data_IF_848292749264
#
_entry.id   IF_848292749264
#
_cell.length_a   1.000
_cell.length_b   1.000
_cell.length_c   1.000
_cell.angle_alpha   90.00
_cell.angle_beta   90.00
_cell.angle_gamma   90.00
#
_symmetry.space_group_name_H-M   'P 1'
#
loop_
_entity.id
_entity.type
_entity.pdbx_description
1 polymer ?
#
# COMPACT_ATOMS: atom_id res chain seq x y z
N UNK A 1 -13.07 10.32 -7.11
CA UNK A 1 -12.85 12.08 -6.75
C UNK A 1 -14.40 12.67 -6.27
N UNK A 2 -14.22 13.52 -5.54
CA UNK A 2 -15.80 14.37 -5.67
C UNK A 2 -17.04 13.15 -5.61
N UNK A 3 -16.81 11.97 -5.38
CA UNK A 3 -17.71 11.32 -5.21
C UNK A 3 -18.19 10.50 -6.56
N UNK A 4 -17.38 10.44 -7.52
CA UNK A 4 -17.11 9.96 -8.90
C UNK A 4 -16.07 8.91 -9.12
N UNK A 5 -16.34 8.06 -9.97
CA UNK A 5 -15.20 6.91 -10.22
C UNK A 5 -14.56 6.95 -11.24
N UNK A 6 -13.52 6.95 -11.42
CA UNK A 6 -12.32 7.10 -12.16
C UNK A 6 -11.37 6.08 -12.46
N UNK A 7 -11.36 5.63 -14.22
CA UNK A 7 -10.22 4.57 -14.17
C UNK A 7 -8.67 5.25 -13.52
N UNK A 8 -7.92 4.21 -13.42
CA UNK A 8 -6.30 4.23 -13.48
C UNK A 8 -5.68 4.39 -15.12
N UNK A 9 -4.86 5.05 -15.46
CA UNK A 9 -4.35 5.95 -14.40
C UNK A 9 -5.07 7.68 -14.72
N UNK A 10 -5.04 7.90 -13.31
CA UNK A 10 -6.04 9.24 -13.45
C UNK A 10 -4.91 10.64 -12.82
N UNK A 11 -5.27 11.75 -14.26
CA UNK A 11 -5.00 13.03 -13.91
C UNK A 11 -5.91 14.07 -13.62
N UNK A 12 -5.64 14.65 -12.76
CA UNK A 12 -6.07 16.11 -12.97
C UNK A 12 -5.48 17.26 -12.65
N UNK A 13 -5.92 18.87 -13.04
CA UNK A 13 -5.29 19.64 -13.07
C UNK A 13 -3.77 20.05 -13.55
N UNK A 14 -3.82 19.54 -14.79
CA UNK A 14 -2.59 19.41 -15.82
C UNK A 14 -1.46 18.56 -14.94
N UNK A 15 -1.88 17.56 -14.67
CA UNK A 15 -1.44 16.59 -13.51
C UNK A 15 -0.51 17.60 -12.33
N UNK A 16 -1.25 18.20 -11.39
CA UNK A 16 -1.09 18.60 -9.93
C UNK A 16 -1.54 17.53 -9.39
N UNK A 17 -2.52 16.51 -9.50
CA UNK A 17 -2.92 15.64 -8.98
C UNK A 17 -3.23 14.36 -9.82
N UNK A 18 -1.69 12.90 -9.77
CA UNK A 18 -2.04 12.02 -10.17
C UNK A 18 -2.37 10.63 -9.30
N UNK A 19 -2.41 9.76 -9.65
CA UNK A 19 -3.37 8.56 -9.14
C UNK A 19 -2.57 7.29 -10.61
N UNK A 20 -2.25 6.47 -10.10
CA UNK A 20 -1.82 5.21 -11.02
C UNK A 20 -1.71 4.30 -9.63
N UNK A 21 -2.08 2.85 -10.14
CA UNK A 21 -1.51 1.92 -9.86
C UNK A 21 -0.22 0.98 -10.35
N UNK A 22 0.79 0.66 -9.32
CA UNK A 22 2.23 0.06 -9.70
C UNK A 22 2.10 -1.19 -9.14
N UNK A 23 2.52 -2.06 -9.42
CA UNK A 23 2.15 -3.78 -8.75
C UNK A 23 0.44 -3.52 -8.46
N UNK A 24 0.66 -4.31 -7.00
CA UNK A 24 -0.62 -4.04 -5.97
C UNK A 24 -0.99 -2.90 -5.30
N UNK A 25 0.21 -2.08 -5.11
CA UNK A 25 -0.27 -0.74 -4.91
C UNK A 25 -0.89 0.24 -5.66
N UNK A 26 -1.49 1.43 -4.95
CA UNK A 26 -2.44 2.51 -5.61
C UNK A 26 -1.30 3.44 -5.02
N UNK A 27 -0.65 4.22 -5.67
CA UNK A 27 0.31 5.68 -6.00
C UNK A 27 -0.19 7.33 -6.04
N UNK A 28 -0.80 7.79 -5.02
CA UNK A 28 -1.29 8.94 -5.25
C UNK A 28 0.11 10.01 -5.22
N UNK A 29 -0.10 10.89 -6.17
CA UNK A 29 1.11 12.27 -6.07
C UNK A 29 0.38 13.38 -6.31
N UNK A 30 0.93 14.56 -5.54
CA UNK A 30 0.46 15.92 -5.43
C UNK A 30 2.04 16.58 -5.86
N UNK A 31 1.66 17.57 -7.22
CA UNK A 31 2.58 18.57 -7.36
C UNK A 31 3.60 18.62 -6.34
N UNK A 32 2.82 19.69 -4.93
CA UNK A 32 4.02 19.99 -3.97
C UNK A 32 4.60 19.01 -3.10
N UNK A 33 4.97 17.74 -3.33
CA UNK A 33 5.75 16.42 -3.02
C UNK A 33 4.90 15.79 -2.17
N UNK A 34 3.99 15.60 -1.81
CA UNK A 34 2.65 15.08 -0.86
C UNK A 34 2.65 13.33 -2.33
N UNK A 35 3.12 12.65 -0.98
CA UNK A 35 2.57 11.10 -1.85
C UNK A 35 2.09 10.04 -0.81
N UNK A 36 0.93 9.49 -1.78
CA UNK A 36 0.45 8.10 -0.61
C UNK A 36 0.63 7.01 -1.54
N UNK A 37 1.64 5.90 -0.60
CA UNK A 37 1.39 4.34 -1.17
C UNK A 37 0.53 3.70 -0.70
N UNK A 38 -0.38 3.20 -1.07
CA UNK A 38 -1.46 1.87 -0.66
C UNK A 38 -1.61 0.70 -1.48
N UNK A 39 -1.80 0.01 -0.51
CA UNK A 39 -1.98 -1.80 -1.16
C UNK A 39 -3.48 -2.25 -1.06
N UNK A 40 -4.04 -1.43 -0.70
CA UNK A 40 -5.93 -1.58 -0.25
C UNK A 40 -6.12 -2.46 0.94
N UNK A 41 -5.18 -3.09 1.29
CA UNK A 41 -5.23 -4.06 2.19
C UNK A 41 -4.48 -3.57 3.09
N UNK A 42 -3.75 -3.61 3.69
CA UNK A 42 -2.68 -3.36 4.74
C UNK A 42 -1.71 -2.34 5.32
N UNK A 43 -0.97 -2.00 4.36
CA UNK A 43 -0.61 -1.02 3.83
C UNK A 43 -0.50 0.28 3.38
N UNK A 44 -0.06 1.64 3.99
CA UNK A 44 -0.44 2.79 3.72
C UNK A 44 0.84 3.39 4.22
N UNK A 45 1.71 4.43 3.45
CA UNK A 45 2.54 5.24 3.49
C UNK A 45 2.70 6.35 3.26
N UNK A 46 2.73 7.75 3.73
CA UNK A 46 2.27 8.91 3.65
C UNK A 46 4.05 9.74 3.80
N UNK A 47 3.69 10.18 2.56
CA UNK A 47 5.02 11.32 2.45
C UNK A 47 4.73 12.23 2.36
N UNK A 48 5.43 13.14 3.27
CA UNK A 48 5.13 14.59 3.99
C UNK A 48 6.44 15.96 3.39
N UNK A 49 6.34 16.60 2.71
CA UNK A 49 7.26 17.58 2.40
C UNK A 49 8.47 18.33 3.55
N UNK A 50 9.18 18.18 3.66
CA UNK A 50 10.07 19.21 4.82
C UNK A 50 9.53 20.35 4.92
N UNK A 51 8.86 21.13 3.96
CA UNK A 51 8.27 22.23 4.67
C UNK A 51 7.10 22.17 5.42
N UNK A 52 6.44 21.31 5.75
CA UNK A 52 4.91 20.74 6.80
C UNK A 52 5.76 20.21 7.70
N UNK A 53 7.04 20.69 8.29
CA UNK A 53 7.97 20.18 9.31
C UNK A 53 7.13 21.06 10.61
N UNK A 54 6.69 19.91 11.81
CA UNK A 54 6.08 21.05 12.77
C UNK A 54 4.76 21.12 12.12
N UNK A 55 4.07 20.78 11.30
CA UNK A 55 2.40 21.73 10.75
C UNK A 55 1.56 20.38 10.84
N UNK A 56 1.83 19.19 11.06
CA UNK A 56 1.38 17.98 10.76
C UNK A 56 0.43 17.51 12.34
N UNK A 57 -1.15 17.35 11.94
CA UNK A 57 -1.27 16.63 13.13
C UNK A 57 -2.05 15.29 12.98
N UNK A 58 -2.34 14.45 13.47
CA UNK A 58 -3.38 13.27 13.41
C UNK A 58 -2.11 11.97 13.85
N UNK A 59 -2.92 10.77 13.91
CA UNK A 59 -2.00 9.46 13.72
C UNK A 59 -1.06 9.39 13.41
N UNK A 60 -0.37 10.22 12.27
CA UNK A 60 0.82 10.20 12.00
C UNK A 60 1.99 10.94 12.67
N UNK A 61 1.48 11.39 14.35
CA UNK A 61 2.25 12.47 15.09
C UNK A 61 2.61 14.00 14.19
N UNK A 62 3.11 14.58 15.24
CA UNK A 62 2.97 15.94 14.64
C UNK A 62 4.81 16.33 13.44
N UNK A 63 5.28 15.48 13.41
CA UNK A 63 6.63 15.79 12.57
C UNK A 63 7.40 16.81 12.53
N UNK A 64 8.23 16.64 14.37
CA UNK A 64 8.70 17.57 14.56
C UNK A 64 9.97 16.66 15.05
N UNK A 65 10.78 15.56 14.87
CA UNK A 65 11.26 14.34 15.14
C UNK A 65 11.80 13.85 16.55
N UNK A 66 10.37 14.54 17.22
CA UNK A 66 10.28 13.76 18.65
C UNK A 66 9.50 13.07 18.67
N UNK A 67 9.94 11.87 18.90
CA UNK A 67 8.78 10.72 19.19
C UNK A 67 8.54 11.15 20.69
N UNK A 68 8.88 11.68 21.64
CA UNK A 68 8.25 11.66 22.79
C UNK A 68 6.74 12.03 22.59
N UNK A 69 6.62 12.90 21.70
CA UNK A 69 5.22 13.43 21.59
C UNK A 69 4.99 13.45 20.75
N UNK A 70 4.55 12.33 19.96
CA UNK A 70 3.93 11.95 19.14
C UNK A 70 2.57 11.75 19.19
N UNK A 71 1.75 11.44 20.61
CA UNK A 71 1.25 11.19 20.63
C UNK A 71 0.00 12.03 21.48
N UNK A 72 -0.07 13.24 20.59
CA UNK A 72 -0.82 14.49 20.76
C UNK A 72 -2.38 14.06 20.40
N UNK A 73 -3.36 14.69 21.33
CA UNK A 73 -5.10 14.74 20.64
C UNK A 73 -5.25 15.87 20.02
N UNK A 74 -6.16 15.98 19.59
CA UNK A 74 -6.71 16.87 19.24
C UNK A 74 -6.77 18.50 19.67
N UNK A 75 -6.58 18.51 21.07
CA UNK A 75 -6.81 19.35 21.28
C UNK A 75 -5.45 20.47 22.33
N UNK A 76 -4.64 19.68 21.65
CA UNK A 76 -2.80 19.94 21.62
C UNK A 76 -2.39 19.34 23.10
N UNK A 77 -3.21 18.73 24.12
CA UNK A 77 -2.86 17.54 25.06
C UNK A 77 -2.03 16.11 24.68
N UNK A 78 -1.07 15.86 25.93
CA UNK A 78 -0.24 15.07 25.49
C UNK A 78 -1.22 13.23 26.47
N UNK A 79 -1.28 12.47 26.05
CA UNK A 79 -1.26 11.46 26.38
C UNK A 79 -0.36 10.43 25.81
N UNK A 80 -0.17 9.69 27.36
CA UNK A 80 0.85 8.25 27.10
C UNK A 80 0.22 6.80 26.49
N UNK A 81 -0.55 6.90 26.44
CA UNK A 81 -1.73 5.93 26.67
C UNK A 81 -2.23 5.95 24.81
N UNK A 82 -1.74 4.75 23.89
CA UNK A 82 -2.18 4.58 22.28
C UNK A 82 -3.13 4.35 22.56
N UNK A 83 -4.19 3.62 23.06
CA UNK A 83 -5.62 3.31 23.30
C UNK A 83 -6.19 5.21 23.06
N UNK A 84 -6.25 5.95 23.96
CA UNK A 84 -6.60 7.46 24.44
C UNK A 84 -6.22 8.04 22.90
N UNK A 85 -4.78 7.75 22.60
CA UNK A 85 -4.69 8.42 21.27
C UNK A 85 -4.98 8.18 19.95
N UNK A 86 -5.37 6.84 19.74
CA UNK A 86 -6.01 6.61 18.77
C UNK A 86 -7.71 7.05 18.40
N UNK A 87 -8.15 6.83 19.84
CA UNK A 87 -10.02 6.62 19.96
C UNK A 87 -10.02 8.91 20.06
N UNK A 88 -8.86 9.63 20.10
CA UNK A 88 -9.49 10.77 20.44
C UNK A 88 -9.18 11.32 18.84
N UNK A 89 -8.80 10.62 17.87
CA UNK A 89 -8.34 10.99 16.01
C UNK A 89 -9.83 10.69 15.86
N UNK A 90 -10.87 9.88 16.71
CA UNK A 90 -12.20 9.41 15.69
C UNK A 90 -12.26 10.87 14.49
N UNK A 91 -12.93 10.43 13.34
CA UNK A 91 -13.95 11.27 12.48
C UNK A 91 -15.22 10.87 12.62
N UNK A 92 -15.75 11.41 13.19
CA UNK A 92 -17.80 11.21 12.82
C UNK A 92 -18.41 10.83 11.65
N UNK A 93 -18.41 9.69 11.49
CA UNK A 93 -19.35 9.22 9.86
C UNK A 93 -20.52 9.06 10.16
N UNK A 94 -21.28 9.72 9.30
CA UNK A 94 -23.04 9.85 9.54
C UNK A 94 -23.25 8.03 8.69
N UNK A 95 -24.39 7.82 10.10
CA UNK A 95 -24.82 6.41 9.69
C UNK A 95 -23.82 5.14 10.23
N UNK A 96 -22.86 5.70 10.83
CA UNK A 96 -21.69 4.70 11.38
C UNK A 96 -21.49 5.02 12.66
N UNK A 97 -21.70 3.41 13.67
CA UNK A 97 -21.43 3.90 15.19
C UNK A 97 -20.12 3.34 15.79
N UNK A 98 -19.30 4.02 15.50
CA UNK A 98 -17.79 3.43 16.90
C UNK A 98 -18.07 3.19 18.01
N UNK A 99 -18.13 2.13 17.98
CA UNK A 99 -18.10 1.86 19.51
C UNK A 99 -16.77 1.77 20.49
N UNK A 100 -16.39 2.73 21.26
CA UNK A 100 -15.54 3.16 21.93
C UNK A 100 -14.37 1.72 22.82
N UNK A 101 -16.07 0.66 22.71
CA UNK A 101 -15.99 -0.64 23.66
C UNK A 101 -15.02 -1.52 22.49
N UNK A 102 -14.59 -1.03 21.38
CA UNK A 102 -13.89 -1.77 20.25
C UNK A 102 -13.13 -1.93 20.99
N UNK A 103 -12.24 -1.60 22.00
CA UNK A 103 -11.00 -1.95 22.40
C UNK A 103 -11.51 -3.03 22.97
N UNK A 104 -11.15 -4.61 22.47
CA UNK A 104 -10.83 -5.31 23.14
C UNK A 104 -9.48 -5.77 23.76
N UNK A 105 -9.51 -6.17 24.87
CA UNK A 105 -8.42 -6.67 25.25
C UNK A 105 -7.07 -7.06 24.59
N UNK A 106 -6.69 -6.73 23.32
CA UNK A 106 -6.01 -7.51 22.22
C UNK A 106 -4.98 -8.69 23.62
N UNK A 107 -4.55 -9.91 23.33
CA UNK A 107 -3.52 -10.14 24.31
C UNK A 107 -2.28 -9.24 24.11
N UNK A 108 -1.82 -9.24 25.53
CA UNK A 108 -0.64 -8.59 25.96
C UNK A 108 0.38 -9.74 24.75
N UNK A 109 1.65 -9.04 24.53
CA UNK A 109 2.29 -9.85 23.93
C UNK A 109 3.22 -10.92 24.67
N UNK A 110 2.99 -12.23 24.20
CA UNK A 110 3.73 -13.34 24.84
C UNK A 110 4.94 -13.74 23.98
N UNK A 111 5.89 -13.67 24.33
CA UNK A 111 7.12 -14.15 23.71
C UNK A 111 7.09 -15.85 23.38
N UNK A 112 6.99 -16.54 24.36
CA UNK A 112 6.63 -17.78 24.66
C UNK A 112 5.72 -17.84 23.36
N UNK A 113 4.62 -17.68 23.21
CA UNK A 113 3.76 -18.13 22.19
C UNK A 113 4.36 -17.91 20.77
N UNK A 114 5.01 -16.26 20.60
CA UNK A 114 5.37 -15.63 19.57
C UNK A 114 7.00 -16.59 19.06
N UNK A 115 7.11 -17.21 20.06
CA UNK A 115 8.50 -17.83 20.09
C UNK A 115 8.61 -18.96 18.31
N UNK A 116 7.65 -19.57 18.26
CA UNK A 116 7.49 -20.18 16.92
C UNK A 116 7.20 -19.58 15.75
N UNK A 117 7.62 -18.08 15.74
CA UNK A 117 7.11 -17.46 14.57
C UNK A 117 8.96 -17.25 14.33
N UNK A 118 9.48 -16.80 15.29
CA UNK A 118 10.94 -16.76 14.56
C UNK A 118 11.60 -16.99 14.13
N UNK A 119 11.36 -18.05 13.51
CA UNK A 119 11.85 -19.16 12.23
C UNK A 119 11.83 -18.45 10.63
N UNK A 120 12.35 -19.19 10.09
CA UNK A 120 12.83 -18.28 8.69
C UNK A 120 11.84 -18.79 7.68
N UNK A 121 10.85 -19.89 8.36
CA UNK A 121 9.64 -20.02 7.34
C UNK A 121 7.79 -18.99 7.95
N UNK A 122 8.53 -18.13 8.99
CA UNK A 122 7.66 -17.24 9.22
C UNK A 122 7.90 -15.58 9.58
N UNK A 123 8.29 -15.08 10.38
CA UNK A 123 8.31 -13.66 10.90
C UNK A 123 9.79 -13.39 10.64
N UNK A 124 10.61 -14.78 11.40
CA UNK A 124 12.27 -14.44 10.94
C UNK A 124 12.98 -14.81 9.27
N UNK A 125 12.14 -14.64 8.49
CA UNK A 125 12.45 -14.39 6.88
C UNK A 125 13.01 -12.90 6.93
N UNK A 126 12.36 -12.13 7.32
CA UNK A 126 12.43 -10.58 7.41
C UNK A 126 13.79 -10.40 8.00
N UNK A 127 14.33 -10.81 8.84
CA UNK A 127 15.88 -10.31 9.53
C UNK A 127 16.96 -11.47 8.81
N UNK A 128 16.31 -12.38 8.13
CA UNK A 128 17.55 -13.76 7.89
C UNK A 128 18.36 -12.70 6.67
N UNK A 129 19.51 -12.36 7.08
CA UNK A 129 21.00 -12.02 6.77
C UNK A 129 21.32 -12.39 4.85
N UNK A 130 20.89 -13.57 4.72
CA UNK A 130 20.78 -14.23 3.60
C UNK A 130 19.29 -14.87 3.27
N UNK A 131 18.31 -13.69 3.22
CA UNK A 131 17.28 -13.99 2.91
C UNK A 131 16.85 -12.93 1.46
N UNK A 132 15.53 -13.10 1.10
CA UNK A 132 15.17 -12.46 0.16
C UNK A 132 14.84 -11.09 0.34
N UNK A 133 14.97 -10.42 1.65
CA UNK A 133 15.07 -9.34 2.05
C UNK A 133 16.56 -8.34 2.02
N UNK A 134 17.24 -9.56 1.96
CA UNK A 134 18.98 -8.99 2.43
C UNK A 134 19.32 -7.60 1.60
N UNK A 135 19.26 -7.17 0.75
CA UNK A 135 19.27 -6.21 0.06
C UNK A 135 18.82 -4.92 0.31
N UNK A 136 17.66 -4.91 1.38
CA UNK A 136 16.88 -3.79 1.43
C UNK A 136 17.35 -3.85 3.24
N UNK A 137 17.77 -4.46 3.92
CA UNK A 137 18.13 -4.29 4.99
C UNK A 137 18.95 -2.84 5.11
N UNK A 138 19.77 -2.54 4.37
CA UNK A 138 20.25 -1.33 4.49
C UNK A 138 19.78 0.30 4.56
N UNK A 139 18.62 -0.06 3.78
CA UNK A 139 17.54 0.89 3.22
C UNK A 139 16.30 1.11 4.44
N UNK A 140 15.65 -0.07 4.83
CA UNK A 140 15.07 -0.23 6.01
C UNK A 140 15.23 -1.26 6.82
N UNK A 141 15.80 -0.83 8.05
CA UNK A 141 15.49 -1.88 9.50
C UNK A 141 14.33 -2.57 9.55
N UNK A 142 14.72 -3.81 9.34
CA UNK A 142 13.51 -5.32 9.36
C UNK A 142 12.90 -5.46 11.09
N UNK A 143 13.42 -4.36 12.32
CA UNK A 143 13.17 -4.50 13.41
C UNK A 143 11.66 -3.99 13.52
N UNK A 144 11.17 -3.25 13.33
CA UNK A 144 9.88 -3.11 14.07
C UNK A 144 8.88 -3.65 13.17
N UNK A 145 9.17 -4.73 12.09
CA UNK A 145 8.27 -5.15 11.36
C UNK A 145 8.80 -6.76 11.69
N UNK A 146 9.20 -6.74 11.99
CA UNK A 146 9.52 -8.11 12.45
C UNK A 146 8.41 -8.10 14.39
N UNK A 147 9.03 -7.09 14.58
CA UNK A 147 8.19 -7.20 16.03
C UNK A 147 6.33 -7.33 15.93
N UNK A 148 6.11 -6.38 14.91
CA UNK A 148 5.07 -6.68 14.60
C UNK A 148 3.95 -7.94 14.06
N UNK A 149 5.00 -8.41 12.92
CA UNK A 149 4.56 -9.76 12.54
C UNK A 149 4.35 -10.99 13.94
N UNK A 150 5.79 -10.87 14.47
CA UNK A 150 5.60 -11.55 15.80
C UNK A 150 4.18 -11.18 16.68
N UNK A 151 3.64 -10.30 16.68
CA UNK A 151 2.70 -9.66 17.57
C UNK A 151 1.18 -10.03 16.17
N UNK A 152 1.15 -10.15 15.36
CA UNK A 152 0.19 -10.21 14.53
C UNK A 152 -0.14 -11.95 14.42
N UNK A 153 1.16 -12.57 14.08
CA UNK A 153 1.19 -14.02 14.30
C UNK A 153 0.57 -14.58 15.51
N UNK A 154 0.37 -13.81 16.56
CA UNK A 154 0.24 -14.14 17.68
C UNK A 154 -1.32 -14.03 17.69
N UNK A 155 -1.91 -12.55 17.38
CA UNK A 155 -3.38 -12.61 17.98
C UNK A 155 -4.03 -12.47 16.71
N UNK A 156 -3.83 -12.48 15.55
CA UNK A 156 -4.34 -12.95 14.47
C UNK A 156 -4.54 -14.28 14.31
N UNK A 157 -3.14 -14.74 14.34
CA UNK A 157 -2.37 -16.27 13.77
C UNK A 157 -2.03 -16.54 12.45
N UNK A 158 -1.66 -17.98 12.18
CA UNK A 158 -1.41 -17.58 10.38
C UNK A 158 -1.66 -16.80 9.60
N UNK A 159 -2.41 -16.45 9.37
CA UNK A 159 -2.93 -16.14 8.40
C UNK A 159 -2.49 -14.64 7.85
N UNK A 160 -1.93 -13.92 8.43
CA UNK A 160 -1.64 -12.59 8.61
C UNK A 160 0.23 -13.24 8.53
N UNK A 161 0.81 -13.95 8.53
CA UNK A 161 1.97 -13.96 7.41
C UNK A 161 2.10 -13.28 6.57
N UNK A 162 1.26 -13.87 5.16
CA UNK A 162 2.07 -13.12 4.22
C UNK A 162 1.49 -12.06 4.15
N UNK A 163 0.72 -10.92 4.53
CA UNK A 163 0.27 -9.88 4.94
C UNK A 163 0.81 -8.83 5.93
N UNK A 164 1.86 -9.20 6.03
CA UNK A 164 3.37 -8.94 7.31
C UNK A 164 4.19 -8.85 5.78
N UNK A 165 4.65 -9.85 5.65
CA UNK A 165 6.02 -10.15 4.49
C UNK A 165 5.40 -9.04 3.47
N UNK A 166 4.55 -8.79 2.82
CA UNK A 166 3.65 -7.67 1.89
C UNK A 166 4.46 -6.36 2.32
N UNK A 167 3.71 -5.87 3.53
CA UNK A 167 3.75 -4.91 4.08
C UNK A 167 5.14 -4.67 3.87
N UNK A 168 6.46 -5.00 4.38
CA UNK A 168 7.94 -4.82 4.63
C UNK A 168 8.14 -4.89 3.04
N UNK A 169 7.83 -5.90 2.51
CA UNK A 169 8.00 -5.88 1.10
C UNK A 169 7.96 -4.81 -0.63
N UNK A 170 6.37 -3.75 0.25
CA UNK A 170 5.97 -2.40 -0.17
C UNK A 170 6.90 -1.92 0.48
N UNK A 171 7.38 -1.40 1.50
CA UNK A 171 8.39 -0.47 2.19
C UNK A 171 9.76 -0.68 2.05
N UNK A 172 10.05 -1.59 1.44
CA UNK A 172 11.68 -1.76 0.75
C UNK A 172 11.75 -1.63 -0.89
N UNK A 173 10.37 -1.60 -1.48
CA UNK A 173 10.48 -0.97 -2.84
C UNK A 173 10.32 0.05 -3.39
N UNK A 174 9.31 0.78 -2.21
CA UNK A 174 9.36 2.47 -1.82
C UNK A 174 10.67 2.90 -1.77
N UNK A 175 11.32 2.48 -0.77
CA UNK A 175 12.94 2.76 -0.60
C UNK A 175 13.93 2.45 -2.00
N UNK A 176 13.23 1.62 -3.03
CA UNK A 176 14.29 1.38 -4.05
C UNK A 176 15.06 0.06 -4.15
N UNK A 177 14.86 -0.26 -2.75
CA UNK A 177 15.59 -2.48 -2.51
C UNK A 177 14.62 -2.95 -3.35
N UNK A 178 15.81 -3.91 -3.84
CA UNK A 178 15.19 -5.14 -4.67
C UNK A 178 15.30 -6.11 -3.71
N UNK A 179 14.31 -6.69 -4.04
CA UNK A 179 13.76 -7.91 -3.28
C UNK A 179 13.10 -9.22 -3.68
N UNK A 180 14.21 -10.56 -3.48
CA UNK A 180 14.03 -11.64 -3.82
C UNK A 180 12.70 -12.38 -3.77
N UNK A 181 12.60 -13.47 -4.18
CA UNK A 181 11.18 -14.33 -3.94
C UNK A 181 11.36 -15.14 -2.77
N UNK A 182 9.92 -13.90 -1.95
CA UNK A 182 9.79 -14.54 -0.49
C UNK A 182 8.59 -15.13 -0.63
N UNK A 183 7.68 -15.47 -1.45
CA UNK A 183 6.60 -15.77 -1.93
C UNK A 183 6.47 -17.13 -2.01
N UNK A 184 7.70 -18.11 -2.42
CA UNK A 184 7.97 -19.58 -2.29
C UNK A 184 8.27 -19.53 -0.98
N UNK A 185 9.17 -19.20 -0.58
CA UNK A 185 9.28 -19.77 0.67
C UNK A 185 8.82 -20.05 2.09
N UNK A 186 7.93 -19.03 1.95
CA UNK A 186 6.41 -19.17 2.49
C UNK A 186 5.48 -19.57 2.14
N UNK A 187 5.14 -19.88 1.20
CA UNK A 187 3.67 -20.52 0.53
C UNK A 187 2.54 -19.31 0.54
N UNK A 188 2.91 -18.34 0.02
CA UNK A 188 1.80 -17.38 0.09
C UNK A 188 1.97 -16.66 -1.13
N UNK A 189 1.15 -17.78 -1.92
CA UNK A 189 0.93 -17.26 -3.28
C UNK A 189 -0.02 -16.24 -3.58
N UNK A 190 0.01 -15.07 -4.49
CA UNK A 190 -0.90 -14.12 -5.28
C UNK A 190 -1.06 -14.71 -6.96
N UNK A 191 -2.48 -14.62 -6.81
CA UNK A 191 -3.22 -14.92 -7.81
C UNK A 191 -3.28 -14.11 -8.83
N UNK A 192 -3.56 -13.80 -10.04
CA UNK A 192 -3.45 -12.84 -11.01
C UNK A 192 -4.18 -12.84 -11.58
N UNK A 193 -5.22 -12.05 -12.51
CA UNK A 193 -6.25 -12.18 -13.72
C UNK A 193 -5.33 -13.21 -14.55
N UNK A 194 -6.81 -13.17 -15.64
CA UNK A 194 -6.14 -13.74 -17.12
C UNK A 194 -5.75 -13.07 -17.94
N UNK A 195 -4.24 -13.89 -18.30
CA UNK A 195 -3.58 -13.30 -19.42
C UNK A 195 -2.63 -12.10 -18.84
N UNK A 196 -2.19 -12.34 -17.30
CA UNK A 196 -1.04 -11.83 -16.36
C UNK A 196 -0.21 -12.90 -15.27
N UNK A 197 0.72 -12.94 -14.80
CA UNK A 197 1.40 -13.35 -14.33
C UNK A 197 2.08 -12.52 -12.88
N UNK A 198 2.38 -13.45 -11.94
CA UNK A 198 2.99 -12.72 -10.99
C UNK A 198 4.43 -11.94 -10.71
N UNK A 199 4.59 -11.40 -10.40
CA UNK A 199 6.60 -10.48 -10.63
C UNK A 199 6.37 -10.08 -9.41
N UNK A 200 7.67 -10.37 -8.44
CA UNK A 200 8.14 -9.87 -7.59
C UNK A 200 8.53 -7.87 -7.74
N UNK A 201 8.50 -7.46 -9.01
CA UNK A 201 9.06 -6.41 -9.44
C UNK A 201 8.37 -5.74 -10.95
N UNK A 202 7.28 -5.52 -10.59
CA UNK A 202 6.17 -5.34 -12.00
C UNK A 202 6.65 -3.57 -11.83
N UNK A 203 7.07 -3.20 -13.10
CA UNK A 203 7.00 -2.01 -13.46
C UNK A 203 5.37 -1.05 -14.53
N UNK A 204 4.77 -0.60 -14.62
CA UNK A 204 3.27 -0.78 -14.49
C UNK A 204 3.78 0.22 -15.89
N UNK A 205 4.07 1.60 -15.54
CA UNK A 205 4.26 2.08 -16.92
C UNK A 205 5.04 1.46 -18.27
N UNK A 206 5.36 0.11 -18.05
CA UNK A 206 5.80 -0.41 -19.46
C UNK A 206 4.80 -1.22 -20.00
N UNK A 207 3.75 -1.44 -19.79
CA UNK A 207 2.79 -2.10 -20.35
C UNK A 207 1.34 -2.22 -20.34
N UNK A 208 0.61 -0.64 -20.02
CA UNK A 208 -0.78 -0.15 -20.02
C UNK A 208 -1.08 0.42 -21.02
N UNK A 209 -2.58 0.10 -21.56
CA UNK A 209 -3.84 0.60 -22.58
C UNK A 209 -3.40 2.30 -22.43
N UNK A 210 -2.96 3.29 -21.12
CA UNK A 210 -2.78 4.26 -20.79
C UNK A 210 -1.37 4.49 -20.93
N UNK A 211 -0.39 3.77 -21.53
CA UNK A 211 0.89 3.93 -21.63
C UNK A 211 1.34 5.48 -22.52
N UNK A 212 0.26 5.45 -23.61
CA UNK A 212 0.55 6.32 -24.72
C UNK A 212 0.00 7.87 -24.36
N UNK A 213 -0.38 7.59 -22.91
CA UNK A 213 -0.81 9.47 -21.89
C UNK A 213 0.50 9.85 -21.72
N UNK A 214 0.31 11.02 -20.86
CA UNK A 214 1.43 11.27 -20.16
C UNK A 214 1.66 11.01 -18.54
N UNK A 215 1.25 9.48 -18.78
CA UNK A 215 1.65 8.75 -17.42
C UNK A 215 3.13 8.95 -16.98
N UNK A 216 3.48 9.69 -15.52
CA UNK A 216 4.64 9.67 -14.99
C UNK A 216 4.70 8.78 -13.89
N UNK A 217 5.03 7.41 -14.22
CA UNK A 217 5.54 6.36 -13.06
C UNK A 217 6.31 6.80 -12.32
N UNK A 218 6.50 6.07 -11.17
CA UNK A 218 7.57 5.90 -10.37
C UNK A 218 8.57 5.28 -11.31
N UNK A 219 9.82 5.33 -10.66
CA UNK A 219 11.16 5.07 -11.32
C UNK A 219 11.64 3.49 -10.43
N UNK A 220 10.83 2.82 -9.29
CA UNK A 220 10.54 2.13 -8.74
C UNK A 220 10.03 0.91 -9.27
N UNK A 221 10.08 -0.17 -8.97
CA UNK A 221 9.35 -1.28 -9.37
C UNK A 221 8.51 -1.62 -8.29
N UNK A 222 7.18 -2.80 -8.12
CA UNK A 222 6.26 -2.91 -7.27
C UNK A 222 6.09 -4.39 -7.39
N UNK A 223 5.72 -5.43 -6.08
CA UNK A 223 5.54 -6.32 -6.57
C UNK A 223 3.93 -6.54 -6.99
N UNK A 224 3.61 -7.04 -7.73
CA UNK A 224 2.16 -7.25 -8.95
C UNK A 224 1.97 -8.45 -9.74
N UNK A 225 1.07 -8.11 -10.33
CA UNK A 225 0.57 -8.76 -11.66
C UNK A 225 1.04 -7.88 -12.67
N UNK A 226 2.04 -8.94 -13.47
CA UNK A 226 2.37 -8.58 -15.06
C UNK A 226 1.43 -8.76 -16.18
N UNK A 227 0.93 -8.45 -17.53
CA UNK A 227 0.69 -8.42 -18.68
C UNK A 227 0.99 -9.33 -19.01
N UNK A 228 1.27 -10.44 -19.74
CA UNK A 228 1.88 -11.61 -20.45
C UNK A 228 1.99 -10.69 -21.75
N UNK A 229 3.16 -11.27 -22.93
CA UNK A 229 3.45 -10.57 -23.26
C UNK A 229 2.20 -10.51 -24.79
N UNK A 230 2.16 -9.40 -25.32
CA UNK A 230 0.61 -8.51 -26.44
C UNK A 230 -0.45 -8.27 -25.62
N UNK A 231 -0.44 -8.32 -24.31
CA UNK A 231 -1.62 -8.14 -23.68
C UNK A 231 -0.97 -6.52 -22.83
N UNK A 232 -1.84 -5.76 -22.24
CA UNK A 232 -2.01 -4.17 -22.01
C UNK A 232 -2.74 -4.27 -21.24
N UNK A 233 -2.18 -3.36 -19.89
CA UNK A 233 -2.91 -3.21 -18.79
C UNK A 233 -4.24 -2.08 -18.86
N UNK A 234 -5.60 -2.71 -18.97
CA UNK A 234 -6.67 -1.23 -19.06
C UNK A 234 -6.75 -0.86 -17.38
N UNK A 235 -6.00 -0.90 -16.58
CA UNK A 235 -6.29 -0.48 -14.88
C UNK A 235 -7.39 -1.57 -14.45
N UNK A 236 -7.91 -3.00 -15.07
CA UNK A 236 -8.42 -3.26 -13.95
C UNK A 236 -7.61 -5.16 -14.47
N UNK A 237 -7.64 -5.19 -16.13
CA UNK A 237 -7.14 -6.76 -16.64
C UNK A 237 -6.71 -6.32 -17.70
N UNK A 238 -5.79 -7.73 -18.04
CA UNK A 238 -4.84 -7.83 -18.97
C UNK A 238 -5.64 -8.15 -20.66
N UNK A 239 -5.54 -6.87 -21.38
CA UNK A 239 -6.15 -6.86 -22.58
C UNK A 239 -5.66 -6.99 -23.90
N UNK A 240 -5.96 -7.10 -25.06
CA UNK A 240 -5.31 -6.73 -26.26
C UNK A 240 -5.44 -5.37 -26.32
N UNK A 241 -4.47 -5.33 -27.40
CA UNK A 241 -4.18 -3.39 -28.03
C UNK A 241 -5.77 -2.85 -28.34
N UNK A 242 -5.82 -3.90 -29.39
CA UNK A 242 -7.85 -3.99 -29.88
C UNK A 242 -8.73 -3.12 -28.79
N UNK A 243 -8.39 -4.02 -27.77
CA UNK A 243 -9.49 -3.84 -26.62
C UNK A 243 -8.96 -2.52 -25.42
N UNK A 244 -8.41 -1.71 -25.78
CA UNK A 244 -7.69 -0.32 -25.03
C UNK A 244 -8.50 0.57 -25.29
N UNK A 245 -8.84 1.12 -24.61
CA UNK A 245 -9.56 2.50 -24.53
C UNK A 245 -8.88 3.66 -25.20
N UNK A 246 -9.84 4.91 -24.70
CA UNK A 246 -9.16 5.68 -25.25
C UNK A 246 -8.96 7.24 -24.18
N UNK A 247 -7.80 8.02 -24.53
CA UNK A 247 -8.07 9.05 -23.36
C UNK A 247 -8.57 10.51 -23.41
N UNK A 248 -9.66 11.39 -23.03
CA UNK A 248 -10.07 12.18 -23.30
C UNK A 248 -10.11 13.34 -21.98
N UNK A 249 -9.52 14.45 -22.00
CA UNK A 249 -9.05 15.57 -20.48
C UNK A 249 -8.03 14.64 -19.78
N UNK A 250 -7.33 14.24 -19.87
CA UNK A 250 -6.06 13.36 -19.20
C UNK A 250 -7.11 12.13 -18.98
N UNK A 251 -8.05 11.66 -18.72
CA UNK A 251 -8.91 10.15 -18.05
C UNK A 251 -8.77 9.48 -19.15
N UNK A 252 -8.37 8.37 -18.90
CA UNK A 252 -8.71 7.00 -19.29
C UNK A 252 -10.07 6.83 -19.54
N UNK A 253 -10.35 6.03 -20.48
CA UNK A 253 -12.10 5.72 -20.79
C UNK A 253 -11.82 4.28 -21.48
N UNK A 254 -11.86 3.08 -20.70
CA UNK A 254 -12.45 1.81 -21.09
C UNK A 254 -13.27 1.65 -22.10
N UNK A 255 -13.15 0.75 -22.71
CA UNK A 255 -13.76 0.59 -24.04
C UNK A 255 -15.39 -0.34 -23.11
N UNK A 256 -16.23 0.16 -23.45
CA UNK A 256 -17.79 -0.35 -22.74
C UNK A 256 -18.12 -1.15 -24.17
N UNK A 257 -18.30 -2.46 -24.09
CA UNK A 257 -18.70 -3.04 -24.79
C UNK A 257 -20.15 -3.67 -24.46
N UNK A 258 -21.00 -2.65 -24.69
CA UNK A 258 -22.70 -2.50 -24.55
C UNK A 258 -23.38 -3.46 -23.43
N UNK A 259 -23.76 -2.86 -22.36
CA UNK A 259 -25.26 -3.38 -22.32
C UNK A 259 -26.03 -2.19 -22.88
N UNK A 260 -27.16 -3.03 -23.69
CA UNK A 260 -28.12 -1.91 -24.72
C UNK A 260 -28.72 -0.79 -23.49
N UNK A 261 -28.23 0.52 -24.00
CA UNK A 261 -29.15 1.60 -23.90
C UNK A 261 -30.69 1.67 -24.77
N UNK A 262 -31.61 0.89 -23.69
CA UNK A 262 -33.03 1.26 -24.96
C UNK A 262 -32.63 2.83 -25.24
N UNK A 263 -32.83 3.11 -26.29
CA UNK A 263 -32.98 4.04 -27.05
C UNK A 263 -34.63 4.46 -26.72
N UNK A 264 -34.77 5.70 -25.96
CA UNK A 264 -35.83 6.41 -25.67
C UNK A 264 -36.03 7.38 -27.30
#
# INVERSE_FOLDING_TARGET
VEDEFYNLPFSKDNGELRINQEGNNIIVQCSEGFKVIYDTANYVEVFVPRPYQEQTTGLGGNFNNNLEDDFMLPDGTFTPNVDDFGISWEVPTTGSICSKNCVHQLPAYDEAQASQYKDDRHCGLLTLEAGPFKDCHSFVSPADFFDNCLYDMQVVGEGSLCQNLQAYTAKCQAAGAEIGDWRTAVSCPLFCPDNSHYETCVRACDSSCASFSTVQCTRNCFEGCRCNDGYLFDGNTCVLLEKCGCTHNELYLKVSWGSPVNSL
#
